data_IF_917810321420
#
_entry.id   IF_917810321420
#
_cell.length_a   1.000
_cell.length_b   1.000
_cell.length_c   1.000
_cell.angle_alpha   90.00
_cell.angle_beta   90.00
_cell.angle_gamma   90.00
#
_symmetry.space_group_name_H-M   'P 1'
#
loop_
_entity.id
_entity.type
_entity.pdbx_description
1 polymer ?
#
# COMPACT_ATOMS: atom_id res chain seq x y z
N UNK A 1 9.64 -11.51 -7.87
CA UNK A 1 9.15 -10.46 -8.52
C UNK A 1 11.11 -9.97 -8.65
N UNK A 2 11.02 -10.31 -10.25
CA UNK A 2 12.92 -10.31 -10.41
C UNK A 2 12.81 -8.45 -11.07
N UNK A 3 14.21 -8.17 -11.02
CA UNK A 3 14.11 -7.13 -11.29
C UNK A 3 14.32 -6.87 -12.45
N UNK A 4 13.88 -5.17 -13.03
CA UNK A 4 14.00 -5.52 -14.54
C UNK A 4 15.17 -5.49 -15.27
N UNK A 5 15.30 -6.03 -16.40
CA UNK A 5 16.62 -6.46 -16.82
C UNK A 5 18.22 -5.03 -17.02
N UNK A 6 17.53 -3.69 -17.34
CA UNK A 6 18.35 -2.86 -17.40
C UNK A 6 18.54 -2.63 -15.81
N UNK A 7 18.41 -2.60 -14.98
CA UNK A 7 18.68 -2.42 -13.85
C UNK A 7 19.80 -3.01 -13.26
N UNK A 8 20.88 -1.67 -12.80
CA UNK A 8 21.98 -1.95 -12.66
C UNK A 8 22.36 -1.44 -11.20
N UNK A 9 22.92 -2.02 -10.46
CA UNK A 9 23.28 -2.36 -8.75
C UNK A 9 24.56 -1.58 -8.88
N UNK A 10 24.23 -0.27 -8.01
CA UNK A 10 25.43 0.76 -7.81
C UNK A 10 26.23 0.03 -6.64
N UNK A 11 27.62 0.63 -6.77
CA UNK A 11 28.83 0.17 -5.70
C UNK A 11 28.11 1.01 -4.68
N UNK A 12 28.40 1.16 -3.17
CA UNK A 12 28.02 1.31 -2.22
C UNK A 12 29.01 3.36 -2.33
N UNK A 13 29.77 3.03 -2.87
CA UNK A 13 30.37 4.38 -2.99
C UNK A 13 30.18 5.29 -3.91
N UNK A 14 28.78 4.78 -4.79
CA UNK A 14 27.64 6.04 -5.76
C UNK A 14 26.50 5.63 -5.09
N UNK A 15 26.28 5.80 -3.66
CA UNK A 15 25.11 5.72 -3.31
C UNK A 15 25.32 6.73 -2.28
N UNK A 16 24.28 7.75 -2.25
CA UNK A 16 24.24 9.00 -1.06
C UNK A 16 24.51 8.16 0.08
N UNK A 17 24.89 8.69 1.12
CA UNK A 17 25.01 9.06 2.52
C UNK A 17 23.50 8.64 3.53
N UNK A 18 22.90 9.80 2.49
CA UNK A 18 21.54 9.20 3.23
C UNK A 18 20.39 9.97 1.84
N UNK A 19 19.17 9.30 2.63
CA UNK A 19 18.11 9.60 1.27
C UNK A 19 16.59 9.93 2.46
N UNK A 20 16.32 10.86 2.73
CA UNK A 20 15.05 10.86 2.95
C UNK A 20 13.59 11.66 2.33
N UNK A 21 12.74 10.86 1.80
CA UNK A 21 11.85 11.17 0.77
C UNK A 21 10.91 12.24 1.75
N UNK A 22 10.50 12.15 2.78
CA UNK A 22 10.18 13.29 3.44
C UNK A 22 9.89 14.94 2.65
N UNK A 23 11.57 15.61 2.24
CA UNK A 23 11.52 16.34 2.01
C UNK A 23 11.35 16.90 0.71
N UNK A 24 10.94 15.58 -0.20
CA UNK A 24 10.55 16.11 -1.38
C UNK A 24 8.65 16.06 -1.72
N UNK A 25 8.68 16.01 -0.26
CA UNK A 25 6.87 16.48 -0.22
C UNK A 25 5.80 15.15 -0.78
N UNK A 26 6.74 14.25 -0.80
CA UNK A 26 6.38 12.52 -1.37
C UNK A 26 5.90 11.38 -0.10
N UNK A 27 5.78 11.69 0.75
CA UNK A 27 5.85 10.91 2.18
C UNK A 27 4.20 11.46 2.18
N UNK A 28 3.09 10.51 2.75
CA UNK A 28 2.30 10.92 3.26
C UNK A 28 2.17 10.66 4.83
N UNK A 29 1.09 11.59 5.33
CA UNK A 29 1.18 11.09 6.76
C UNK A 29 1.20 9.67 7.56
N UNK A 30 1.84 9.72 8.73
CA UNK A 30 1.65 8.50 9.58
C UNK A 30 -0.09 7.92 9.97
N UNK A 31 -0.61 7.13 9.41
CA UNK A 31 -1.49 6.34 10.23
C UNK A 31 -1.70 5.80 11.06
N UNK A 32 -2.37 5.08 11.64
CA UNK A 32 -3.31 3.94 12.53
C UNK A 32 -3.98 3.05 11.97
N UNK A 33 -3.68 1.57 12.38
CA UNK A 33 -4.33 0.77 11.96
C UNK A 33 -4.73 0.07 12.80
N UNK A 34 -4.56 0.30 14.48
CA UNK A 34 -5.18 -0.07 15.33
C UNK A 34 -5.40 -1.17 15.61
N UNK A 35 -6.75 -2.18 16.29
CA UNK A 35 -6.38 -3.75 16.24
C UNK A 35 -6.89 -4.62 15.21
N UNK A 36 -6.21 -4.23 14.15
CA UNK A 36 -6.57 -4.81 13.11
C UNK A 36 -4.94 -5.42 12.36
N UNK A 37 -4.66 -6.44 11.74
CA UNK A 37 -3.52 -6.81 11.59
C UNK A 37 -3.65 -6.40 9.99
N UNK A 38 -4.02 -5.48 9.87
CA UNK A 38 -3.73 -4.81 7.99
C UNK A 38 -2.56 -3.71 8.05
N UNK A 39 -1.38 -4.22 8.77
CA UNK A 39 -0.08 -3.55 8.32
C UNK A 39 0.40 -3.94 6.72
N UNK A 40 0.37 -5.19 6.12
CA UNK A 40 0.25 -4.94 4.84
C UNK A 40 -0.23 -4.11 3.93
N UNK A 41 -1.47 -3.96 3.87
CA UNK A 41 -2.35 -2.85 3.64
C UNK A 41 -1.45 -1.58 4.24
N UNK A 42 -1.85 -1.11 4.89
CA UNK A 42 -1.19 0.11 5.13
C UNK A 42 0.21 0.52 4.61
N UNK A 43 1.55 -0.49 4.77
CA UNK A 43 2.54 -0.35 4.38
C UNK A 43 2.48 0.13 2.80
N UNK A 44 1.75 -0.57 1.86
CA UNK A 44 1.30 -1.10 0.68
C UNK A 44 0.95 0.22 -0.02
N UNK A 45 -0.32 0.68 0.67
CA UNK A 45 -0.94 2.39 0.45
C UNK A 45 0.68 2.97 0.68
N UNK A 46 0.86 3.23 1.47
CA UNK A 46 1.96 4.02 1.43
C UNK A 46 3.08 4.23 0.70
N UNK A 47 3.70 2.90 0.00
CA UNK A 47 4.03 2.84 -1.16
C UNK A 47 3.78 3.38 -2.18
N UNK A 48 2.62 3.09 -2.46
CA UNK A 48 1.72 3.86 -3.49
C UNK A 48 1.45 5.18 -3.59
N UNK A 49 1.36 5.35 -2.65
CA UNK A 49 1.00 7.42 -2.38
C UNK A 49 2.07 7.73 -2.45
N UNK A 50 3.45 7.50 -1.91
CA UNK A 50 4.70 7.78 -2.37
C UNK A 50 5.27 8.04 -3.93
N UNK A 51 5.23 6.47 -4.86
CA UNK A 51 5.16 6.45 -6.18
C UNK A 51 4.30 6.73 -6.73
N UNK A 52 3.65 6.98 -6.84
CA UNK A 52 2.29 8.35 -7.66
C UNK A 52 3.35 9.90 -7.27
N UNK A 53 3.15 9.79 -6.40
CA UNK A 53 4.15 11.04 -6.21
C UNK A 53 5.08 11.76 -6.82
N UNK A 54 5.93 10.58 -6.54
CA UNK A 54 7.06 10.74 -7.61
C UNK A 54 6.71 10.81 -9.06
N UNK A 55 6.14 10.22 -9.32
CA UNK A 55 5.49 10.15 -10.94
C UNK A 55 4.37 10.91 -11.54
N UNK A 56 4.05 11.99 -10.87
CA UNK A 56 2.81 12.67 -10.84
C UNK A 56 2.35 14.23 -10.33
N UNK A 57 4.11 14.46 -9.03
CA UNK A 57 3.72 15.38 -8.24
C UNK A 57 2.56 15.96 -7.39
N UNK A 58 1.62 14.74 -7.44
CA UNK A 58 0.45 14.43 -6.76
C UNK A 58 0.76 13.86 -5.49
N UNK A 59 0.58 14.16 -4.34
CA UNK A 59 0.54 13.21 -3.07
C UNK A 59 -0.92 12.84 -2.81
N UNK A 60 -1.56 11.88 -2.64
CA UNK A 60 -3.03 11.30 -2.96
C UNK A 60 -3.12 10.83 -1.18
N UNK A 61 -4.02 10.68 -0.90
CA UNK A 61 -4.12 9.79 0.58
C UNK A 61 -5.35 8.59 0.26
N UNK A 62 -4.79 7.31 0.09
CA UNK A 62 -4.88 6.39 -0.44
C UNK A 62 -5.53 4.85 0.31
N UNK A 63 -6.67 4.56 0.33
CA UNK A 63 -7.49 3.95 0.96
C UNK A 63 -6.93 2.62 1.16
N UNK A 64 -6.33 2.38 2.59
CA UNK A 64 -5.56 0.54 2.92
C UNK A 64 -7.01 0.13 3.19
N UNK A 65 -8.39 0.26 3.76
CA UNK A 65 -9.36 -0.42 3.79
C UNK A 65 -9.45 -0.97 2.18
N UNK A 66 -9.25 -0.36 1.27
CA UNK A 66 -10.01 -1.29 0.25
C UNK A 66 -9.13 -2.41 -0.18
N UNK A 67 -7.46 -2.14 0.14
CA UNK A 67 -6.29 -3.53 -0.15
C UNK A 67 -6.78 -4.36 1.05
N UNK A 68 -7.23 -4.08 2.09
CA UNK A 68 -7.16 -4.86 3.55
C UNK A 68 -8.44 -5.92 2.73
N UNK A 69 -9.51 -5.36 2.66
CA UNK A 69 -11.08 -6.01 2.33
C UNK A 69 -10.97 -6.56 0.88
N UNK A 70 -10.33 -6.60 0.05
CA UNK A 70 -10.34 -6.45 -1.32
C UNK A 70 -9.48 -7.25 -1.99
N UNK A 71 -8.09 -7.44 -1.48
CA UNK A 71 -7.01 -8.51 -1.96
C UNK A 71 -7.41 -9.53 -1.66
N UNK A 72 -7.03 -10.44 -3.00
CA UNK A 72 -7.38 -11.62 -2.94
C UNK A 72 -6.33 -12.45 -2.15
N UNK A 73 -6.56 -13.61 -1.41
CA UNK A 73 -5.33 -14.10 -0.89
C UNK A 73 -5.52 -15.55 -0.14
N UNK A 74 -5.72 -16.19 -2.09
CA UNK A 74 -6.16 -17.56 -2.00
C UNK A 74 -5.40 -18.72 -1.58
N UNK A 75 -3.75 -18.18 -1.71
CA UNK A 75 -2.54 -19.06 -0.54
C UNK A 75 -2.03 -18.55 0.71
N UNK A 76 -3.38 -18.28 1.46
CA UNK A 76 -2.71 -17.36 2.69
C UNK A 76 -0.98 -16.90 2.61
N UNK A 77 -0.86 -15.83 1.62
CA UNK A 77 0.42 -15.29 2.06
C UNK A 77 0.70 -14.54 2.89
N UNK A 78 1.55 -14.62 4.41
CA UNK A 78 1.63 -14.19 5.30
C UNK A 78 0.32 -13.91 6.50
N UNK A 79 -0.67 -14.76 6.02
CA UNK A 79 -2.11 -15.21 6.85
C UNK A 79 -3.19 -15.40 6.01
N UNK A 80 -4.47 -15.12 6.97
CA UNK A 80 -5.36 -14.93 6.08
C UNK A 80 -6.52 -14.00 5.40
N UNK A 81 -5.58 -12.72 5.49
CA UNK A 81 -5.69 -11.65 4.62
C UNK A 81 -6.67 -11.04 5.59
N UNK A 82 -7.13 -9.44 4.93
CA UNK A 82 -7.66 -8.65 5.88
C UNK A 82 -7.43 -8.13 7.17
N UNK A 83 -7.73 -7.93 8.19
CA UNK A 83 -7.16 -8.38 9.76
C UNK A 83 -6.33 -8.99 10.66
N UNK A 84 -6.09 -10.38 9.46
CA UNK A 84 -5.21 -11.71 10.29
C UNK A 84 -4.00 -12.02 9.35
N UNK A 85 -3.44 -10.70 8.80
CA UNK A 85 -2.24 -10.47 8.03
C UNK A 85 -2.56 -11.06 6.73
N UNK A 86 -1.44 -10.50 5.52
CA UNK A 86 -0.60 -10.75 4.46
C UNK A 86 0.34 -10.35 4.18
N UNK A 87 0.75 -10.25 3.06
CA UNK A 87 1.99 -9.41 1.93
C UNK A 87 1.74 -8.29 1.10
N UNK A 88 2.81 -8.04 0.73
CA UNK A 88 2.82 -6.23 0.13
C UNK A 88 2.04 -7.08 -1.47
N UNK A 89 2.70 -8.28 -1.68
CA UNK A 89 2.77 -8.52 -2.80
C UNK A 89 1.49 -8.47 -3.70
N UNK A 90 0.24 -9.34 -2.41
CA UNK A 90 -1.17 -9.59 -3.18
C UNK A 90 -2.01 -7.90 -3.34
N UNK A 91 -1.27 -6.99 -1.93
CA UNK A 91 -1.87 -5.93 -1.86
C UNK A 91 -1.26 -4.92 -3.78
N UNK A 92 0.13 -4.94 -3.84
CA UNK A 92 0.04 -4.26 -5.47
C UNK A 92 -0.18 -5.35 -6.74
N UNK A 93 -0.50 -6.79 -6.51
CA UNK A 93 -1.32 -7.20 -7.73
C UNK A 93 -2.62 -6.98 -7.92
N UNK A 94 -3.31 -6.83 -6.76
CA UNK A 94 -4.86 -6.23 -6.59
C UNK A 94 -5.36 -4.90 -7.53
N UNK A 95 -4.11 -4.18 -6.54
CA UNK A 95 -4.21 -2.35 -7.04
C UNK A 95 -3.82 -2.57 -8.52
N UNK A 96 -3.01 -3.57 -9.21
CA UNK A 96 -2.65 -3.54 -10.66
C UNK A 96 -3.66 -4.18 -11.74
N UNK A 97 -4.21 -4.79 -11.28
CA UNK A 97 -5.54 -5.57 -11.84
C UNK A 97 -6.52 -4.93 -11.42
N UNK A 98 -7.15 -4.17 -10.77
CA UNK A 98 -8.05 -3.18 -10.53
C UNK A 98 -7.68 -2.16 -10.81
N UNK A 99 -6.52 -1.95 -11.61
CA UNK A 99 -6.20 -0.09 -12.21
C UNK A 99 -6.46 0.96 -11.56
N UNK A 100 -6.42 0.26 -10.07
CA UNK A 100 -5.68 1.51 -9.15
C UNK A 100 -7.19 1.22 -7.94
N UNK A 101 -7.19 2.28 -6.63
CA UNK A 101 -7.72 2.16 -5.71
C UNK A 101 -8.09 3.64 -5.80
N UNK A 102 -9.36 3.63 -4.87
CA UNK A 102 -10.28 4.79 -4.26
C UNK A 102 -9.29 5.63 -3.24
N UNK A 103 -9.54 7.13 -3.01
CA UNK A 103 -9.04 7.35 -1.65
C UNK A 103 -9.60 7.53 -0.77
N UNK A 104 -8.64 7.58 0.69
CA UNK A 104 -9.30 7.39 1.82
C UNK A 104 -10.58 7.97 2.18
N UNK A 105 -11.02 9.31 1.56
CA UNK A 105 -12.40 9.75 2.27
C UNK A 105 -13.36 9.02 1.18
N UNK A 106 -12.81 8.39 0.11
CA UNK A 106 -14.28 7.36 -0.70
C UNK A 106 -13.96 6.19 0.08
N UNK A 107 -13.43 5.74 0.43
CA UNK A 107 -13.30 4.57 1.09
C UNK A 107 -12.30 4.23 2.97
N UNK A 108 -13.44 4.59 3.00
CA UNK A 108 -12.83 5.03 4.64
C UNK A 108 -12.40 3.51 5.25
N UNK A 109 -10.80 4.28 6.28
CA UNK A 109 -10.94 2.83 7.33
C UNK A 109 -11.91 2.76 8.43
N UNK A 110 -12.84 1.24 8.49
CA UNK A 110 -13.51 0.94 9.76
C UNK A 110 -13.16 -0.28 10.31
N UNK A 111 -12.09 -0.82 10.39
CA UNK A 111 -11.46 -1.91 10.98
C UNK A 111 -10.65 -1.81 12.13
N UNK A 112 -10.85 -0.38 12.67
CA UNK A 112 -9.64 0.45 13.83
C UNK A 112 -9.53 -0.74 15.31
N UNK A 113 -10.87 -0.79 15.36
CA UNK A 113 -11.30 -1.80 16.39
C UNK A 113 -10.85 -3.45 15.85
N UNK A 114 -10.45 -4.09 15.12
CA UNK A 114 -10.61 -5.52 14.55
C UNK A 114 -11.64 -5.73 14.21
N UNK A 115 -12.65 -5.58 13.48
CA UNK A 115 -13.98 -5.90 12.90
C UNK A 115 -13.91 -6.15 11.23
N UNK A 116 -13.41 -7.30 10.42
CA UNK A 116 -12.85 -7.48 9.55
C UNK A 116 -14.12 -6.98 8.59
N UNK A 117 -14.11 -5.75 7.27
CA UNK A 117 -15.29 -5.55 6.63
C UNK A 117 -14.70 -6.53 5.38
N UNK A 118 -16.19 -6.54 4.49
CA UNK A 118 -16.55 -6.52 3.64
C UNK A 118 -16.13 -5.90 2.00
N UNK A 119 -15.00 -6.43 1.06
CA UNK A 119 -15.16 -6.05 0.07
C UNK A 119 -16.38 -5.26 -0.55
N UNK A 120 -16.48 -4.17 -0.88
CA UNK A 120 -17.35 -2.71 -1.07
C UNK A 120 -16.91 -1.41 -1.96
N UNK A 121 -16.46 -1.74 -3.07
CA UNK A 121 -15.70 -0.83 -3.67
C UNK A 121 -16.74 0.49 -4.12
N UNK A 122 -16.56 1.32 -3.96
CA UNK A 122 -17.84 2.65 -4.25
C UNK A 122 -17.74 2.35 -6.11
N UNK A 123 -18.98 2.41 -6.16
CA UNK A 123 -19.38 2.75 -7.88
C UNK A 123 -19.15 4.18 -7.70
N UNK A 124 -17.96 4.82 -8.82
CA UNK A 124 -18.37 6.11 -9.23
C UNK A 124 -19.18 6.53 -9.98
#
# INVERSE_FOLDING_TARGET
>A
MDLPADFQIKSSAELPYQVDWRSQGVVSAVKDQGHCGSCWAFASTAVLESHAAISSGLLFDLSPQQIAACAPNPDQCGGQGNCNGATAEIAFDYVAQSKGIHEEFQYPYTSYYGIESTCAVPKL
#
